data_IF_100801391555
#
_entry.id   IF_100801391555
#
_cell.length_a   1.000
_cell.length_b   1.000
_cell.length_c   1.000
_cell.angle_alpha   90.00
_cell.angle_beta   90.00
_cell.angle_gamma   90.00
#
_symmetry.space_group_name_H-M   'P 1'
#
loop_
_entity.id
_entity.type
_entity.pdbx_description
1 polymer ?
#
# COMPACT_ATOMS: atom_id res chain seq x y z
N UNK A 1 -6.37 16.35 1.20
CA UNK A 1 -7.28 15.53 2.29
C UNK A 1 -6.49 15.32 3.52
N UNK A 2 -5.82 13.93 3.29
CA UNK A 2 -4.52 13.32 4.13
C UNK A 2 -3.55 14.62 5.08
N UNK A 3 -3.10 15.33 4.45
CA UNK A 3 -2.43 16.88 5.26
C UNK A 3 -3.28 17.43 6.14
N UNK A 4 -4.78 17.58 5.86
CA UNK A 4 -5.25 18.49 6.60
C UNK A 4 -5.71 17.34 8.49
N UNK A 5 -5.86 16.05 8.24
CA UNK A 5 -5.71 14.87 9.33
C UNK A 5 -4.39 15.04 9.84
N UNK A 6 -2.90 14.76 8.85
CA UNK A 6 -2.01 14.48 9.62
C UNK A 6 -1.72 15.93 10.52
N UNK A 7 -1.58 17.13 9.99
CA UNK A 7 -0.89 18.15 10.46
C UNK A 7 -2.41 18.53 11.69
N UNK A 8 -3.72 17.94 11.82
CA UNK A 8 -4.58 18.06 12.57
C UNK A 8 -3.81 18.95 14.10
N UNK A 9 -4.50 20.11 14.88
CA UNK A 9 -4.16 20.28 15.73
C UNK A 9 -3.83 19.73 17.38
N UNK A 10 -5.14 19.26 16.92
CA UNK A 10 -5.94 17.75 18.33
C UNK A 10 -4.78 16.49 18.07
N UNK A 11 -4.35 16.32 17.37
CA UNK A 11 -3.59 15.49 16.97
C UNK A 11 -1.69 15.75 17.27
N UNK A 12 -1.70 16.63 17.20
CA UNK A 12 0.16 17.27 16.50
C UNK A 12 0.91 16.02 17.29
N UNK A 13 1.20 16.13 18.70
CA UNK A 13 2.26 15.52 19.33
C UNK A 13 1.66 13.81 19.69
N UNK A 14 0.76 13.25 19.23
CA UNK A 14 0.26 11.92 18.99
C UNK A 14 1.08 10.97 18.07
N UNK A 15 1.48 9.81 18.33
CA UNK A 15 1.80 8.78 17.89
C UNK A 15 0.95 8.15 16.36
N UNK A 16 -0.25 8.41 16.97
CA UNK A 16 -1.25 7.90 16.21
C UNK A 16 -2.44 8.84 16.02
N UNK A 17 -3.53 9.06 14.90
CA UNK A 17 -4.77 9.24 15.71
C UNK A 17 -6.12 8.65 14.93
N UNK A 18 -6.89 8.68 15.63
CA UNK A 18 -7.95 8.29 14.83
C UNK A 18 -9.03 8.86 14.12
N UNK A 19 -9.36 8.23 12.72
CA UNK A 19 -10.08 8.85 11.42
C UNK A 19 -10.97 7.82 11.30
N UNK A 20 -12.19 8.67 10.36
CA UNK A 20 -13.13 8.16 9.55
C UNK A 20 -12.98 7.58 8.60
N UNK A 21 -12.64 6.65 7.24
CA UNK A 21 -12.97 6.82 6.40
C UNK A 21 -13.81 6.14 5.97
N UNK A 22 -15.04 7.44 5.45
CA UNK A 22 -16.18 7.16 4.86
C UNK A 22 -17.20 6.68 6.42
N UNK A 23 -17.81 5.02 6.19
CA UNK A 23 -18.58 5.20 7.56
C UNK A 23 -17.52 4.07 8.56
N UNK A 24 -16.37 3.73 8.08
CA UNK A 24 -15.37 3.07 8.97
C UNK A 24 -14.41 3.19 9.73
N UNK A 25 -14.42 3.19 10.76
CA UNK A 25 -13.19 3.81 12.38
C UNK A 25 -11.99 3.43 11.46
N UNK A 26 -10.87 4.16 11.26
CA UNK A 26 -9.73 3.85 10.98
C UNK A 26 -8.47 4.11 12.01
N UNK A 27 -7.39 4.32 12.05
CA UNK A 27 -5.97 4.69 12.60
C UNK A 27 -4.85 5.47 11.51
N UNK A 28 -4.77 6.91 11.50
CA UNK A 28 -3.82 7.37 10.98
C UNK A 28 -2.45 7.22 12.32
N UNK A 29 -2.14 6.74 11.35
CA UNK A 29 -0.31 6.44 12.15
C UNK A 29 0.59 7.15 11.51
N UNK A 30 1.44 8.27 12.77
CA UNK A 30 2.45 9.34 12.82
C UNK A 30 3.74 9.17 12.72
N UNK A 31 4.10 8.06 14.09
CA UNK A 31 5.14 7.52 14.46
C UNK A 31 5.55 6.59 12.92
N UNK A 32 7.26 7.17 12.95
CA UNK A 32 7.67 6.09 12.11
C UNK A 32 7.81 4.75 12.51
N UNK A 33 8.16 5.14 13.72
CA UNK A 33 8.73 3.44 14.55
C UNK A 33 7.31 2.70 14.42
N UNK A 34 6.44 3.26 14.49
CA UNK A 34 4.83 2.27 14.45
C UNK A 34 4.71 2.01 12.91
N UNK A 35 5.18 2.97 11.99
CA UNK A 35 4.53 2.67 10.67
C UNK A 35 5.77 1.57 10.08
N UNK A 36 7.17 1.50 10.84
CA UNK A 36 7.81 0.55 10.53
C UNK A 36 7.59 -1.01 11.23
N UNK A 37 6.78 -0.45 12.60
CA UNK A 37 6.01 -1.84 12.80
C UNK A 37 5.16 -2.52 12.22
N UNK A 38 4.37 -1.75 11.81
CA UNK A 38 2.97 -2.34 11.00
C UNK A 38 3.47 -2.78 9.41
N UNK A 39 4.09 -1.78 9.16
CA UNK A 39 4.65 -2.35 7.22
C UNK A 39 5.26 -3.07 6.98
N UNK A 40 6.10 -3.37 8.17
CA UNK A 40 7.56 -3.85 7.96
C UNK A 40 7.68 -5.58 8.93
N UNK A 41 7.72 -4.81 10.27
CA UNK A 41 8.00 -6.27 11.05
C UNK A 41 6.60 -7.03 11.19
N UNK A 42 5.60 -6.53 11.19
CA UNK A 42 4.61 -7.21 11.68
C UNK A 42 3.27 -7.32 10.16
N UNK A 43 4.02 -7.33 9.18
CA UNK A 43 3.02 -7.35 7.74
C UNK A 43 2.43 -7.83 7.48
N UNK A 44 2.57 -9.74 8.10
CA UNK A 44 2.12 -10.58 7.71
C UNK A 44 0.44 -10.62 8.49
N UNK A 45 0.48 -9.61 9.59
CA UNK A 45 -0.67 -9.16 10.19
C UNK A 45 -1.39 -7.97 9.77
N UNK A 46 -0.95 -7.29 8.90
CA UNK A 46 -1.50 -5.93 7.95
C UNK A 46 -1.15 -6.07 6.37
N UNK A 47 -1.47 -7.49 6.10
CA UNK A 47 -0.95 -7.74 4.41
C UNK A 47 -1.94 -7.19 3.65
N UNK A 48 -3.17 -7.02 4.07
CA UNK A 48 -4.21 -6.68 3.37
C UNK A 48 -4.68 -5.17 3.78
N UNK A 49 -4.91 -4.25 2.25
CA UNK A 49 -5.43 -3.17 2.15
C UNK A 49 -6.67 -2.78 2.42
N UNK A 50 -7.16 -1.76 2.53
CA UNK A 50 -8.53 -1.19 2.83
C UNK A 50 -9.23 -1.18 1.95
N UNK A 51 -8.62 -1.05 0.38
CA UNK A 51 -9.41 -0.95 -0.92
C UNK A 51 -9.08 -2.69 -1.11
N UNK A 52 -10.32 -2.76 -1.75
CA UNK A 52 -9.48 -4.08 -2.43
C UNK A 52 -11.08 -4.90 -3.53
N UNK A 53 -11.17 -5.45 -4.62
CA UNK A 53 -11.92 -6.10 -5.24
C UNK A 53 -11.89 -7.05 -5.34
N UNK A 54 -12.98 -7.74 -6.05
CA UNK A 54 -13.55 -9.07 -5.95
C UNK A 54 -13.32 -9.50 -7.62
N UNK A 55 -12.72 -11.04 -6.89
CA UNK A 55 -12.61 -11.75 -8.62
C UNK A 55 -13.98 -12.42 -9.46
N UNK A 56 -14.89 -12.40 -8.49
CA UNK A 56 -16.25 -12.89 -9.02
C UNK A 56 -17.16 -11.48 -10.09
N UNK A 57 -16.60 -10.22 -9.17
CA UNK A 57 -17.66 -8.89 -10.28
C UNK A 57 -16.32 -8.10 -10.78
N UNK A 58 -15.35 -8.13 -10.52
CA UNK A 58 -14.07 -7.27 -10.78
C UNK A 58 -12.81 -8.17 -10.99
N UNK A 59 -12.89 -8.73 -11.68
CA UNK A 59 -11.59 -9.89 -12.27
C UNK A 59 -10.27 -9.08 -12.46
N UNK A 60 -10.41 -8.03 -12.91
CA UNK A 60 -9.43 -6.77 -13.35
C UNK A 60 -8.79 -6.20 -12.45
N UNK A 61 -9.59 -5.83 -11.40
CA UNK A 61 -8.83 -4.84 -10.47
C UNK A 61 -8.74 -6.10 -9.54
N UNK A 62 -8.75 -7.19 -9.36
CA UNK A 62 -9.03 -8.14 -8.37
C UNK A 62 -7.63 -9.11 -8.70
N UNK A 63 -6.68 -8.67 -10.44
CA UNK A 63 -5.47 -9.38 -10.24
C UNK A 63 -4.30 -7.90 -10.29
N UNK A 64 -5.12 -6.94 -10.13
CA UNK A 64 -4.48 -5.70 -9.71
C UNK A 64 -3.66 -5.94 -8.33
N UNK A 65 -2.48 -5.67 -8.35
CA UNK A 65 -1.41 -5.86 -6.70
C UNK A 65 -1.98 -4.95 -5.72
N UNK A 66 -2.46 -3.60 -6.08
CA UNK A 66 -2.83 -2.87 -5.32
C UNK A 66 -4.34 -2.71 -4.55
N UNK A 67 -5.19 -3.97 -5.05
CA UNK A 67 -6.62 -4.42 -4.83
C UNK A 67 -6.29 -5.56 -4.25
N UNK A 68 -5.53 -6.52 -4.84
CA UNK A 68 -5.14 -8.26 -4.23
C UNK A 68 -5.27 -8.01 -2.97
N UNK A 69 -5.77 -9.15 -2.66
CA UNK A 69 -5.89 -9.10 -0.99
C UNK A 69 -4.82 -10.77 -0.77
N UNK A 70 -3.89 -11.18 0.54
CA UNK A 70 -3.54 -12.25 0.37
C UNK A 70 -4.08 -13.74 0.30
N UNK A 71 -4.17 -15.08 -0.52
CA UNK A 71 -2.72 -15.47 -0.89
C UNK A 71 -2.39 -14.40 -1.92
N UNK A 72 -3.07 -14.26 -2.88
CA UNK A 72 -2.79 -14.11 -4.44
C UNK A 72 -2.36 -12.80 -4.56
N UNK A 73 -2.11 -11.97 -3.86
CA UNK A 73 -1.31 -10.99 -3.76
C UNK A 73 0.70 -11.49 -3.86
N UNK A 74 0.74 -12.28 -2.49
CA UNK A 74 1.67 -13.05 -2.83
C UNK A 74 2.08 -13.78 -4.15
N UNK A 75 1.40 -14.42 -4.57
CA UNK A 75 1.21 -15.33 -5.94
C UNK A 75 1.79 -14.25 -7.13
N UNK A 76 0.96 -13.11 -7.00
CA UNK A 76 1.47 -12.03 -8.04
C UNK A 76 2.53 -11.67 -7.73
N UNK A 77 3.10 -10.95 -6.83
CA UNK A 77 4.06 -10.22 -6.75
C UNK A 77 5.44 -10.89 -6.68
N UNK A 78 4.82 -12.55 -6.81
CA UNK A 78 6.47 -13.61 -6.85
C UNK A 78 6.27 -13.30 -8.57
N UNK A 79 5.68 -13.29 -9.20
CA UNK A 79 5.81 -14.40 -10.83
C UNK A 79 6.48 -12.29 -11.07
N UNK A 80 5.68 -11.45 -10.80
CA UNK A 80 5.71 -10.17 -11.14
C UNK A 80 7.21 -9.40 -11.04
N UNK A 81 7.49 -9.29 -9.68
CA UNK A 81 9.39 -8.90 -9.52
C UNK A 81 10.18 -9.08 -10.13
N UNK A 82 10.38 -10.14 -10.91
CA UNK A 82 11.36 -11.11 -11.64
C UNK A 82 11.35 -9.80 -13.29
N UNK A 83 10.78 -9.06 -13.36
CA UNK A 83 10.57 -8.48 -14.52
C UNK A 83 10.86 -6.83 -14.07
N UNK A 84 11.39 -6.66 -13.10
CA UNK A 84 11.65 -5.38 -12.48
C UNK A 84 13.33 -5.58 -11.92
N UNK A 85 14.38 -6.18 -12.35
CA UNK A 85 15.44 -6.46 -11.71
C UNK A 85 15.98 -5.38 -12.22
N UNK A 86 17.21 -4.77 -11.50
CA UNK A 86 17.77 -3.70 -11.72
C UNK A 86 18.56 -3.94 -13.81
N UNK A 87 18.96 -4.97 -13.86
CA UNK A 87 19.47 -4.81 -15.26
C UNK A 87 18.41 -4.83 -16.27
N UNK A 88 16.99 -5.55 -16.47
CA UNK A 88 16.12 -4.90 -17.15
C UNK A 88 15.52 -3.53 -17.14
N UNK A 89 15.34 -2.84 -15.54
CA UNK A 89 15.42 -1.68 -15.60
C UNK A 89 16.32 -0.42 -16.05
N UNK A 90 17.37 -1.08 -16.30
CA UNK A 90 18.71 -0.13 -16.83
C UNK A 90 18.30 -0.36 -18.38
N UNK A 91 17.81 -1.49 -18.81
CA UNK A 91 17.81 -1.49 -20.67
C UNK A 91 16.81 -1.01 -20.85
N UNK A 92 15.47 -0.68 -19.82
CA UNK A 92 14.81 0.07 -20.35
C UNK A 92 15.00 1.99 -20.20
N UNK A 93 16.11 1.98 -19.70
CA UNK A 93 16.05 3.22 -19.15
C UNK A 93 16.22 4.34 -20.59
N UNK A 94 16.99 3.70 -21.28
CA UNK A 94 16.71 4.61 -22.90
C UNK A 94 15.08 4.88 -23.26
N UNK A 95 14.38 4.28 -23.03
CA UNK A 95 13.15 4.60 -23.27
C UNK A 95 12.65 5.79 -22.68
N UNK A 96 12.90 6.42 -21.72
CA UNK A 96 12.51 7.37 -20.64
C UNK A 96 13.60 8.74 -21.37
N UNK A 97 14.88 8.78 -21.36
CA UNK A 97 15.36 9.71 -21.99
C UNK A 97 15.34 9.58 -23.83
N UNK A 98 14.53 9.29 -24.19
CA UNK A 98 14.07 9.59 -25.68
C UNK A 98 12.46 10.40 -25.61
N UNK A 99 12.03 10.52 -24.24
CA UNK A 99 10.64 10.49 -24.59
C UNK A 99 10.95 12.40 -23.59
#
# INVERSE_FOLDING_TARGET
MVNKWYNHPAGKDQPFVGIHVFQKPGILVKDPELVKQVMIKDFNKFSNRFLAADFKNDPLAAFNLFFTKNPEWKMIRTKLSPVFTSGKIKQMFHLIDDL
#
